data_IF_814891219693
#
_entry.id   IF_814891219693
#
_cell.length_a   1.000
_cell.length_b   1.000
_cell.length_c   1.000
_cell.angle_alpha   90.00
_cell.angle_beta   90.00
_cell.angle_gamma   90.00
#
_symmetry.space_group_name_H-M   'P 1'
#
loop_
_entity.id
_entity.type
_entity.pdbx_description
1 polymer ?
#
# COMPACT_ATOMS: atom_id res chain seq x y z
N UNK A 1 10.69 -6.24 33.68
CA UNK A 1 11.79 -5.57 33.50
C UNK A 1 11.93 -4.62 34.14
N UNK A 2 13.52 -5.16 34.68
CA UNK A 2 14.03 -3.85 35.85
C UNK A 2 14.14 -2.53 35.13
N UNK A 3 13.48 -1.42 35.40
CA UNK A 3 13.44 0.03 34.71
C UNK A 3 14.79 0.41 34.06
N UNK A 4 15.63 0.23 34.65
CA UNK A 4 17.10 0.67 34.58
C UNK A 4 17.57 -0.40 33.09
N UNK A 5 17.29 -1.45 32.42
CA UNK A 5 17.60 -1.79 31.40
C UNK A 5 16.23 -1.68 30.61
N UNK A 6 15.57 -1.57 30.55
CA UNK A 6 14.15 -0.71 29.17
C UNK A 6 14.97 0.36 28.84
N UNK A 7 15.57 1.35 29.66
CA UNK A 7 15.74 2.25 29.16
C UNK A 7 17.21 2.25 28.59
N UNK A 8 17.65 1.30 28.89
CA UNK A 8 18.80 1.03 27.59
C UNK A 8 18.51 0.45 26.52
N UNK A 9 17.89 -0.75 26.56
CA UNK A 9 16.77 -1.24 25.44
C UNK A 9 16.62 -0.07 24.37
N UNK A 10 15.99 1.19 24.98
CA UNK A 10 15.34 2.06 24.41
C UNK A 10 16.00 2.58 23.30
N UNK A 11 17.40 3.45 24.13
CA UNK A 11 18.48 3.92 23.83
C UNK A 11 19.42 3.49 22.91
N UNK A 12 18.73 2.36 22.79
CA UNK A 12 19.60 1.11 21.71
C UNK A 12 19.24 1.14 20.33
N UNK A 13 17.76 1.02 20.93
CA UNK A 13 17.04 1.34 19.65
C UNK A 13 17.00 2.47 19.00
N UNK A 14 16.71 3.44 19.67
CA UNK A 14 17.46 4.79 19.23
C UNK A 14 18.68 5.12 18.43
N UNK A 15 19.21 4.68 19.03
CA UNK A 15 20.47 4.91 18.26
C UNK A 15 20.81 4.03 16.82
N UNK A 16 20.29 2.89 17.18
CA UNK A 16 20.48 1.86 15.74
C UNK A 16 19.14 2.36 14.42
N UNK A 17 18.05 3.03 15.38
CA UNK A 17 16.98 3.96 14.17
C UNK A 17 17.19 5.22 13.71
N UNK A 18 18.48 5.77 14.06
CA UNK A 18 19.42 7.28 14.25
C UNK A 18 17.82 7.94 14.52
N UNK A 19 17.51 7.49 15.98
CA UNK A 19 16.61 8.80 16.69
C UNK A 19 17.39 9.33 18.12
N UNK A 20 16.68 10.51 18.20
CA UNK A 20 17.18 11.04 19.23
C UNK A 20 16.80 10.56 20.80
N UNK A 21 18.45 10.25 21.07
CA UNK A 21 18.42 9.96 22.41
C UNK A 21 17.84 10.81 23.66
N UNK A 22 18.15 11.97 23.36
CA UNK A 22 17.49 13.14 24.68
C UNK A 22 16.38 12.96 24.59
N UNK A 23 15.22 13.50 23.24
CA UNK A 23 14.31 13.44 23.53
C UNK A 23 13.59 12.41 23.61
N UNK A 24 12.73 12.76 25.16
CA UNK A 24 11.60 11.50 25.50
C UNK A 24 10.22 12.11 25.66
N UNK A 25 9.75 13.32 25.15
CA UNK A 25 8.54 13.76 25.33
C UNK A 25 7.51 14.09 23.82
N UNK A 26 8.39 13.71 22.51
CA UNK A 26 7.94 13.67 21.47
C UNK A 26 7.60 12.04 20.74
N UNK A 27 6.66 12.01 19.90
CA UNK A 27 7.00 11.08 19.16
C UNK A 27 8.07 10.76 18.00
N UNK A 28 8.80 9.71 17.81
CA UNK A 28 9.81 9.50 16.97
C UNK A 28 9.96 8.41 15.98
N UNK A 29 9.57 8.29 14.82
CA UNK A 29 9.89 7.87 13.51
C UNK A 29 11.09 7.36 13.61
N UNK A 30 11.44 6.14 13.07
CA UNK A 30 12.73 5.92 12.57
C UNK A 30 12.98 4.46 11.62
N UNK A 31 13.89 3.79 10.91
CA UNK A 31 13.96 2.59 10.65
C UNK A 31 15.81 1.85 10.89
N UNK A 32 15.89 0.76 10.99
CA UNK A 32 16.57 0.05 11.05
C UNK A 32 16.61 -1.23 10.28
N UNK A 33 18.38 -0.88 9.24
CA UNK A 33 18.17 -2.40 8.62
C UNK A 33 19.55 -2.97 9.18
N UNK A 34 18.96 -4.40 9.36
CA UNK A 34 20.08 -5.50 9.74
C UNK A 34 19.76 -6.71 8.85
N UNK A 35 21.18 -7.23 8.85
CA UNK A 35 21.31 -8.64 7.65
C UNK A 35 21.61 -9.63 9.11
N UNK A 36 20.61 -10.58 8.73
CA UNK A 36 20.46 -11.79 9.64
C UNK A 36 20.88 -13.06 8.79
N UNK A 37 22.26 -13.44 9.09
CA UNK A 37 22.69 -14.29 8.08
C UNK A 37 22.53 -13.87 6.84
N UNK A 38 21.69 -14.71 5.67
CA UNK A 38 21.47 -14.25 4.51
C UNK A 38 20.60 -12.81 4.17
N UNK A 39 19.78 -12.73 5.00
CA UNK A 39 18.77 -12.33 4.81
C UNK A 39 18.51 -11.06 5.46
N UNK A 40 18.25 -10.01 4.43
CA UNK A 40 18.19 -8.69 5.25
C UNK A 40 16.66 -7.97 5.69
N UNK A 41 16.55 -7.58 6.77
CA UNK A 41 15.43 -7.17 7.88
C UNK A 41 15.30 -5.98 7.77
N UNK A 42 14.52 -4.87 7.23
CA UNK A 42 14.00 -3.79 7.65
C UNK A 42 13.24 -3.88 8.70
N UNK A 43 13.13 -2.75 9.65
CA UNK A 43 12.54 -2.36 10.90
C UNK A 43 12.11 -1.12 10.97
N UNK A 44 10.85 -1.11 10.77
CA UNK A 44 10.32 0.10 11.44
C UNK A 44 10.01 0.61 12.60
N UNK A 45 10.30 1.29 13.10
CA UNK A 45 10.23 1.83 14.86
C UNK A 45 9.96 3.29 14.65
N UNK A 46 9.03 3.20 15.83
CA UNK A 46 8.09 4.07 16.28
C UNK A 46 8.11 4.07 17.99
N UNK A 47 8.62 5.48 18.08
CA UNK A 47 8.31 5.69 20.18
C UNK A 47 7.26 6.64 20.19
N UNK A 48 6.64 6.35 21.42
CA UNK A 48 6.19 7.26 21.83
C UNK A 48 6.02 7.39 23.17
N UNK A 49 5.79 8.53 24.05
CA UNK A 49 5.97 8.57 25.57
C UNK A 49 4.71 7.99 26.15
N UNK A 50 4.59 7.19 26.88
CA UNK A 50 3.94 7.09 28.03
C UNK A 50 3.62 7.53 29.09
N UNK A 51 2.93 6.94 30.39
CA UNK A 51 3.19 7.21 31.58
C UNK A 51 3.91 6.45 32.84
N UNK A 52 4.40 5.31 31.77
CA UNK A 52 5.56 4.62 32.43
C UNK A 52 6.50 4.60 31.74
N UNK A 53 6.89 5.62 30.93
CA UNK A 53 8.03 5.78 30.24
C UNK A 53 8.09 5.63 28.57
N UNK A 54 8.94 5.24 27.83
CA UNK A 54 8.59 5.11 26.17
C UNK A 54 8.30 4.07 25.83
N UNK A 55 7.04 3.81 25.16
CA UNK A 55 6.89 2.71 24.12
C UNK A 55 7.27 2.89 23.02
N UNK A 56 7.81 1.53 22.52
CA UNK A 56 8.74 1.38 21.14
C UNK A 56 8.07 0.15 20.65
N UNK A 57 7.44 0.33 19.43
CA UNK A 57 6.86 -0.39 18.51
C UNK A 57 8.28 -1.06 17.44
N UNK A 58 8.45 -2.08 17.14
CA UNK A 58 8.68 -2.65 15.95
C UNK A 58 7.98 -3.20 15.22
N UNK A 59 8.31 -2.65 13.70
CA UNK A 59 7.78 -3.64 12.94
C UNK A 59 8.31 -4.51 11.62
N UNK A 60 8.43 -5.26 11.54
CA UNK A 60 9.42 -6.24 10.27
C UNK A 60 8.69 -6.10 9.36
N UNK A 61 9.46 -5.48 7.89
CA UNK A 61 9.57 -5.56 6.74
C UNK A 61 10.22 -6.37 6.16
N UNK A 62 9.58 -7.47 5.57
CA UNK A 62 10.60 -8.82 5.15
C UNK A 62 10.35 -8.10 3.36
N UNK A 63 11.60 -8.31 3.16
CA UNK A 63 12.00 -7.80 1.62
C UNK A 63 11.81 -9.16 0.37
N UNK A 64 11.99 -10.34 1.59
CA UNK A 64 12.10 -11.13 0.64
C UNK A 64 10.33 -11.72 -0.27
N UNK A 65 9.33 -10.90 0.42
CA UNK A 65 7.85 -11.20 -0.40
C UNK A 65 7.47 -10.00 -1.10
N UNK A 66 8.90 -9.41 -2.23
CA UNK A 66 8.67 -8.11 -3.33
C UNK A 66 8.11 -8.55 -4.05
N UNK A 67 8.26 -9.65 -4.60
CA UNK A 67 7.67 -10.16 -6.36
C UNK A 67 6.91 -10.55 -6.54
N UNK A 68 5.38 -10.00 -5.95
CA UNK A 68 4.14 -10.26 -6.78
C UNK A 68 4.33 -10.13 -7.38
N UNK A 69 3.51 -10.78 -8.74
CA UNK A 69 2.69 -10.52 -9.95
C UNK A 69 1.69 -10.09 -9.91
N UNK A 70 1.05 -9.20 -10.90
CA UNK A 70 -0.12 -8.95 -11.04
C UNK A 70 -1.27 -10.52 -11.06
N UNK A 71 -0.96 -11.74 -11.73
CA UNK A 71 -1.43 -13.41 -11.66
C UNK A 71 -1.20 -13.61 -10.04
N UNK A 72 -0.78 -13.39 -9.45
CA UNK A 72 -0.50 -13.68 -7.97
C UNK A 72 -1.80 -13.11 -7.10
N UNK A 73 -2.05 -11.92 -7.35
CA UNK A 73 -3.03 -10.98 -6.71
C UNK A 73 -3.91 -12.07 -6.32
N UNK A 74 -4.76 -12.90 -7.45
CA UNK A 74 -5.67 -13.46 -6.77
C UNK A 74 -7.23 -12.54 -7.23
N UNK A 75 -7.07 -11.80 -8.47
CA UNK A 75 -8.05 -11.32 -9.07
C UNK A 75 -8.66 -12.04 -10.19
N UNK A 76 -10.14 -11.66 -10.30
CA UNK A 76 -10.69 -12.77 -11.23
C UNK A 76 -10.05 -11.99 -12.47
N UNK A 77 -10.02 -12.99 -13.90
CA UNK A 77 -9.55 -12.83 -15.18
C UNK A 77 -10.26 -11.72 -15.78
N UNK A 78 -11.14 -11.26 -16.16
CA UNK A 78 -11.96 -9.94 -16.44
C UNK A 78 -11.51 -8.45 -15.75
N UNK A 79 -11.13 -8.55 -14.20
CA UNK A 79 -10.44 -7.73 -13.71
C UNK A 79 -9.21 -7.09 -13.77
N UNK A 80 -8.30 -8.34 -13.82
CA UNK A 80 -7.18 -8.63 -13.75
C UNK A 80 -6.92 -8.07 -15.38
N UNK A 81 -7.63 -8.09 -16.32
CA UNK A 81 -7.52 -8.09 -17.82
C UNK A 81 -8.08 -5.94 -18.06
N UNK A 82 -9.16 -5.85 -16.97
CA UNK A 82 -9.20 -4.61 -17.09
C UNK A 82 -8.51 -3.71 -16.22
N UNK A 83 -7.87 -4.28 -15.33
CA UNK A 83 -6.36 -3.19 -14.80
C UNK A 83 -5.29 -2.79 -15.50
N UNK A 84 -5.33 -4.01 -16.38
CA UNK A 84 -4.12 -4.14 -17.15
C UNK A 84 -3.84 -3.28 -18.08
N UNK A 85 -5.90 -2.81 -18.82
CA UNK A 85 -5.82 -2.21 -19.94
C UNK A 85 -6.14 -0.66 -19.43
N UNK A 86 -6.02 -0.42 -18.21
CA UNK A 86 -6.02 0.99 -17.84
C UNK A 86 -4.70 1.18 -17.09
N UNK A 87 -3.78 0.38 -16.92
CA UNK A 87 -2.60 0.44 -17.12
C UNK A 87 -1.56 1.21 -18.23
N UNK A 88 -2.18 0.35 -19.17
CA UNK A 88 -1.65 0.83 -20.93
C UNK A 88 -2.04 2.39 -21.11
N UNK A 89 -2.72 3.09 -20.50
CA UNK A 89 -3.27 4.28 -20.68
C UNK A 89 -2.00 5.36 -20.95
N UNK A 90 -2.38 6.15 -21.39
CA UNK A 90 -0.98 7.34 -21.36
C UNK A 90 -1.91 8.51 -20.19
N UNK A 91 -2.70 8.64 -20.52
CA UNK A 91 -3.20 9.83 -18.91
C UNK A 91 -4.64 9.16 -18.77
N UNK A 92 -4.36 10.00 -17.24
CA UNK A 92 -5.36 9.73 -16.63
C UNK A 92 -5.43 9.41 -14.94
N UNK A 93 -6.36 8.96 -14.20
CA UNK A 93 -6.09 8.03 -12.85
C UNK A 93 -6.75 6.90 -12.85
N UNK A 94 -5.95 6.18 -11.98
CA UNK A 94 -6.16 5.04 -11.72
C UNK A 94 -5.74 4.96 -10.19
N UNK A 95 -7.28 4.61 -9.31
CA UNK A 95 -7.30 4.66 -7.67
C UNK A 95 -7.81 3.15 -7.39
N UNK A 96 -6.87 2.93 -6.53
CA UNK A 96 -7.27 1.64 -5.45
C UNK A 96 -7.30 1.88 -3.92
N UNK A 97 -9.10 1.48 -4.25
CA UNK A 97 -9.72 2.02 -2.72
C UNK A 97 -9.48 0.27 -1.72
N UNK A 98 -9.99 0.12 -0.43
CA UNK A 98 -10.05 -0.69 0.55
C UNK A 98 -9.39 -0.05 2.06
N UNK A 99 -9.86 -0.55 2.75
CA UNK A 99 -9.22 -0.51 4.36
C UNK A 99 -7.85 -0.85 4.49
N UNK A 100 -7.36 -0.35 5.48
CA UNK A 100 -5.94 -0.66 5.28
C UNK A 100 -5.83 -1.97 5.43
N UNK A 101 -3.62 -2.06 5.00
CA UNK A 101 -3.98 -3.93 4.89
C UNK A 101 -4.80 -4.68 3.66
N UNK A 102 -5.34 -3.72 2.95
CA UNK A 102 -6.37 -4.60 1.86
C UNK A 102 -5.41 -4.95 0.85
N UNK A 103 -3.88 -4.64 0.38
CA UNK A 103 -2.95 -5.12 -0.35
C UNK A 103 -3.07 -3.94 -1.35
N UNK A 104 -3.25 -2.70 -1.25
CA UNK A 104 -3.47 -1.37 -2.38
C UNK A 104 -2.31 -1.59 -2.82
N UNK A 105 -1.40 -1.17 -2.05
CA UNK A 105 0.33 -0.91 -2.25
C UNK A 105 0.71 -1.98 -3.15
N UNK A 106 0.50 -3.53 -2.54
CA UNK A 106 1.10 -4.29 -2.97
C UNK A 106 0.64 -4.76 -4.96
N UNK A 107 -0.80 -4.35 -4.78
CA UNK A 107 -1.32 -4.08 -6.07
C UNK A 107 -0.92 -2.97 -7.25
N UNK A 108 -0.70 -1.52 -6.19
CA UNK A 108 0.05 -0.41 -7.38
C UNK A 108 1.17 -1.18 -7.46
N UNK A 109 2.56 -1.37 -6.91
CA UNK A 109 3.38 -1.99 -6.80
C UNK A 109 3.62 -3.01 -8.01
N UNK A 110 2.48 -3.99 -8.19
CA UNK A 110 2.88 -5.03 -9.04
C UNK A 110 2.23 -4.79 -10.56
N UNK A 111 1.22 -3.22 -10.75
CA UNK A 111 1.04 -2.79 -11.48
C UNK A 111 2.38 -2.18 -12.57
N UNK A 112 2.60 -1.69 -11.37
CA UNK A 112 4.33 -0.47 -11.51
C UNK A 112 5.34 -1.35 -12.39
N UNK A 113 5.48 -2.42 -11.57
CA UNK A 113 6.08 -3.52 -12.07
C UNK A 113 6.35 -4.04 -13.51
N UNK A 114 4.79 -4.39 -13.62
CA UNK A 114 4.50 -4.79 -15.15
C UNK A 114 4.64 -3.62 -16.10
N UNK A 115 4.02 -2.49 -16.13
CA UNK A 115 4.62 -1.19 -17.11
C UNK A 115 6.20 -1.12 -17.39
N UNK A 116 6.87 -1.21 -15.65
CA UNK A 116 8.59 -0.69 -15.93
C UNK A 116 8.95 -1.75 -16.94
N UNK A 117 9.14 -1.30 -18.15
CA UNK A 117 10.21 -1.28 -18.99
C UNK A 117 11.31 -0.78 -19.72
N UNK A 118 11.42 0.09 -19.07
CA UNK A 118 12.67 1.44 -18.89
C UNK A 118 12.79 2.37 -19.59
N UNK A 119 11.21 2.08 -21.18
CA UNK A 119 10.59 3.23 -21.26
C UNK A 119 10.89 4.02 -21.21
N UNK A 120 9.68 4.28 -20.05
CA UNK A 120 9.19 5.42 -19.13
C UNK A 120 9.62 5.83 -18.19
N UNK A 121 9.65 7.26 -17.65
CA UNK A 121 9.99 7.51 -16.59
C UNK A 121 8.80 7.40 -15.45
N UNK A 122 8.94 6.42 -14.78
CA UNK A 122 7.96 6.13 -13.59
C UNK A 122 8.50 6.85 -12.22
N UNK A 123 7.54 7.81 -11.46
CA UNK A 123 8.40 7.92 -10.28
C UNK A 123 7.35 8.57 -9.23
N UNK A 124 7.80 8.12 -8.03
CA UNK A 124 6.49 8.06 -6.94
C UNK A 124 6.71 9.26 -5.27
N UNK A 125 5.64 9.31 -4.79
CA UNK A 125 5.77 10.08 -3.82
C UNK A 125 4.96 9.15 -2.46
N UNK A 126 5.59 8.64 -1.51
CA UNK A 126 4.99 7.88 -0.34
C UNK A 126 5.39 8.01 0.74
N UNK A 127 4.63 7.38 2.04
CA UNK A 127 5.04 7.40 3.15
C UNK A 127 4.38 6.33 3.84
N UNK A 128 5.68 5.59 4.18
CA UNK A 128 6.61 5.34 3.60
C UNK A 128 6.77 4.61 2.12
N UNK A 129 8.13 5.01 1.59
CA UNK A 129 8.08 3.54 0.68
C UNK A 129 8.40 2.23 1.29
N UNK A 130 7.93 1.03 0.63
CA UNK A 130 7.62 -0.17 1.10
C UNK A 130 8.83 -0.65 1.04
N UNK A 131 9.28 -0.66 -0.41
CA UNK A 131 10.43 -1.43 -0.41
C UNK A 131 10.84 -0.77 -2.37
N UNK A 132 12.18 -1.01 -2.47
CA UNK A 132 12.63 -0.96 -3.47
C UNK A 132 12.19 -1.20 -4.79
N UNK A 133 11.86 -0.70 -5.84
CA UNK A 133 11.64 -1.25 -7.27
C UNK A 133 12.45 -0.91 -7.88
N UNK A 134 13.39 -1.72 -9.04
CA UNK A 134 13.85 -1.31 -10.02
C UNK A 134 13.54 -0.61 -10.84
N UNK A 135 14.46 0.36 -11.25
CA UNK A 135 14.06 1.54 -12.58
C UNK A 135 13.15 2.38 -12.27
N UNK A 136 12.62 2.52 -11.00
CA UNK A 136 11.66 3.50 -10.32
C UNK A 136 12.09 4.88 -10.14
N UNK A 137 11.67 5.93 -9.87
CA UNK A 137 12.10 6.75 -8.84
C UNK A 137 11.36 6.83 -7.87
N UNK A 138 11.61 6.40 -6.34
CA UNK A 138 11.09 6.52 -5.40
C UNK A 138 11.42 7.46 -4.49
N UNK A 139 10.75 8.47 -4.36
CA UNK A 139 11.11 9.63 -3.08
C UNK A 139 9.84 9.21 -2.19
N UNK A 140 10.01 9.16 -1.05
CA UNK A 140 9.51 8.80 0.96
C UNK A 140 9.23 11.07 1.10
N UNK A 141 8.18 10.55 1.67
CA UNK A 141 7.47 11.85 2.46
C UNK A 141 8.52 11.86 3.64
N UNK A 142 9.05 13.62 3.88
CA UNK A 142 9.86 13.57 5.06
C UNK A 142 8.70 14.84 5.56
N UNK A 143 8.46 14.74 7.06
CA UNK A 143 7.23 16.53 7.44
C UNK A 143 8.50 17.09 7.93
N UNK A 144 9.61 16.40 8.44
CA UNK A 144 10.56 17.31 9.17
C UNK A 144 11.34 18.43 7.89
N UNK A 145 11.50 17.72 6.92
CA UNK A 145 12.06 18.65 5.61
C UNK A 145 10.93 19.38 5.36
N UNK A 146 9.99 19.25 5.64
CA UNK A 146 8.41 19.67 4.30
C UNK A 146 8.10 19.31 3.57
N UNK A 147 8.72 17.99 3.18
CA UNK A 147 8.35 17.31 1.85
C UNK A 147 7.28 16.95 2.22
N UNK A 148 6.26 17.30 1.99
CA UNK A 148 4.82 16.30 2.02
C UNK A 148 4.08 15.67 0.61
N UNK A 149 3.36 14.70 0.52
CA UNK A 149 2.79 14.78 -0.85
C UNK A 149 2.47 15.58 -1.91
N UNK A 150 1.50 16.69 -1.55
CA UNK A 150 1.69 17.73 -2.28
C UNK A 150 2.70 18.57 -3.06
N UNK A 151 4.13 19.06 -2.07
CA UNK A 151 5.25 19.16 -2.67
C UNK A 151 5.75 18.27 -3.32
N UNK A 152 5.96 17.11 -3.09
CA UNK A 152 6.61 15.85 -3.54
C UNK A 152 5.90 15.80 -4.85
N UNK A 153 4.36 15.77 -5.02
CA UNK A 153 4.29 15.53 -6.00
C UNK A 153 4.35 16.57 -7.24
N UNK A 154 3.99 18.20 -6.89
CA UNK A 154 5.09 19.10 -8.29
C UNK A 154 6.63 19.04 -7.64
N UNK A 155 7.07 18.16 -7.33
CA UNK A 155 8.64 18.72 -7.48
C UNK A 155 8.87 16.98 -8.31
N UNK A 156 7.89 16.06 -8.40
CA UNK A 156 7.98 14.94 -9.35
C UNK A 156 7.47 15.53 -10.99
N UNK A 157 6.74 15.98 -11.01
CA UNK A 157 5.77 16.75 -12.37
C UNK A 157 6.68 17.62 -13.22
N UNK A 158 8.23 17.90 -12.27
CA UNK A 158 9.21 19.02 -12.94
C UNK A 158 10.23 18.08 -13.66
N UNK A 159 10.30 16.50 -13.46
CA UNK A 159 10.79 15.66 -13.69
C UNK A 159 10.60 14.54 -15.26
N UNK A 160 10.02 15.47 -15.42
CA UNK A 160 9.44 15.03 -16.85
C UNK A 160 9.15 13.12 -17.01
N UNK A 161 7.94 13.15 -15.75
CA UNK A 161 7.55 11.67 -15.68
C UNK A 161 6.48 11.32 -16.67
N UNK A 162 6.34 10.36 -17.06
CA UNK A 162 5.19 9.56 -17.96
C UNK A 162 4.33 9.06 -16.78
N UNK A 163 4.55 8.62 -15.92
CA UNK A 163 3.93 7.98 -14.41
C UNK A 163 4.19 7.84 -13.24
N UNK A 164 3.52 8.34 -12.58
CA UNK A 164 3.70 8.88 -11.20
C UNK A 164 2.68 8.13 -10.25
N UNK A 165 3.21 7.90 -9.09
CA UNK A 165 2.22 6.75 -8.46
C UNK A 165 2.05 8.06 -7.29
N UNK A 166 1.27 8.40 -6.56
CA UNK A 166 1.06 8.96 -5.06
C UNK A 166 0.86 7.95 -4.11
N UNK A 167 1.61 7.54 -3.28
CA UNK A 167 0.99 6.76 -2.13
C UNK A 167 -0.45 6.52 -1.63
N UNK A 168 -1.09 7.43 -1.21
CA UNK A 168 -2.60 7.92 -1.25
C UNK A 168 -2.77 9.76 -1.44
N UNK A 169 -4.01 9.86 -1.74
CA UNK A 169 -5.08 11.21 -1.47
C UNK A 169 -5.60 10.99 -0.44
N UNK A 170 -5.24 12.00 0.73
CA UNK A 170 -5.87 12.84 1.78
C UNK A 170 -6.18 13.51 2.13
N UNK A 171 -6.09 14.81 1.08
CA UNK A 171 -6.37 16.27 0.80
C UNK A 171 -6.78 16.57 0.05
N UNK A 172 -7.38 17.71 -0.27
CA UNK A 172 -7.31 18.79 -1.37
C UNK A 172 -6.64 18.88 -2.53
N UNK A 173 -5.15 19.42 -1.97
CA UNK A 173 -4.24 19.88 -2.91
C UNK A 173 -4.08 18.74 -3.70
N UNK A 174 -3.42 17.41 -2.58
CA UNK A 174 -2.58 16.72 -3.31
C UNK A 174 -3.81 16.14 -4.72
N UNK A 175 -5.15 15.73 -4.13
CA UNK A 175 -6.07 15.87 -5.13
C UNK A 175 -6.26 16.44 -6.71
N UNK A 176 -5.94 17.98 -6.34
CA UNK A 176 -6.61 19.10 -7.69
C UNK A 176 -5.11 18.66 -8.48
N UNK A 177 -3.72 18.88 -7.66
CA UNK A 177 -2.30 18.17 -8.51
C UNK A 177 -2.48 16.99 -9.19
N UNK A 178 -2.54 15.89 -8.88
CA UNK A 178 -3.19 14.96 -9.12
C UNK A 178 -4.06 14.80 -10.73
N UNK A 179 -5.26 15.52 -10.39
CA UNK A 179 -5.92 15.20 -11.44
C UNK A 179 -5.42 16.56 -12.68
N UNK A 180 -5.00 17.30 -12.36
CA UNK A 180 -4.32 18.56 -13.04
C UNK A 180 -3.11 17.43 -14.11
N UNK A 181 -2.65 16.88 -13.16
CA UNK A 181 -1.41 15.77 -13.88
C UNK A 181 -1.85 15.08 -14.96
N UNK A 182 -3.05 14.04 -14.58
CA UNK A 182 -3.43 13.27 -15.33
C UNK A 182 -4.07 13.96 -16.60
N UNK A 183 -4.99 15.50 -16.73
CA UNK A 183 -5.49 15.84 -17.86
C UNK A 183 -4.54 16.78 -18.80
N UNK A 184 -3.17 16.74 -18.16
CA UNK A 184 -2.00 17.45 -18.42
C UNK A 184 -0.97 15.96 -19.12
N UNK A 185 -1.31 14.68 -19.61
CA UNK A 185 -0.29 13.56 -20.14
C UNK A 185 0.05 12.57 -19.57
N UNK A 186 -0.18 12.17 -17.98
CA UNK A 186 0.49 12.08 -17.01
C UNK A 186 -0.63 10.65 -17.08
N UNK A 187 0.19 9.84 -16.49
CA UNK A 187 -0.62 8.55 -15.94
C UNK A 187 -0.59 8.62 -14.27
N UNK A 188 -1.61 8.67 -13.65
CA UNK A 188 -1.42 8.80 -12.04
C UNK A 188 -2.00 7.87 -11.28
N UNK A 189 -1.40 6.59 -10.61
CA UNK A 189 -1.81 6.19 -9.75
C UNK A 189 -1.98 6.50 -8.47
N UNK A 190 -2.94 5.96 -7.90
CA UNK A 190 -2.50 6.86 -5.99
C UNK A 190 -4.04 5.21 -5.58
N UNK A 191 -3.85 5.70 -4.31
CA UNK A 191 -4.64 5.03 -3.18
C UNK A 191 -5.60 6.05 -2.62
N UNK A 192 -7.11 5.96 -1.84
CA UNK A 192 -8.10 6.41 -1.11
C UNK A 192 -8.51 5.36 -0.51
N UNK A 193 -8.57 5.80 0.56
CA UNK A 193 -9.39 4.65 2.18
C UNK A 193 -10.30 4.81 2.20
N UNK A 194 -11.70 4.28 0.98
CA UNK A 194 -12.59 3.88 1.03
C UNK A 194 -13.37 2.66 1.09
N UNK A 195 -14.47 2.28 1.04
CA UNK A 195 -14.79 0.96 1.19
C UNK A 195 -15.52 0.32 0.04
N UNK A 196 -15.59 1.38 -0.84
CA UNK A 196 -15.92 0.84 -2.36
C UNK A 196 -15.25 1.57 -3.41
N UNK A 197 -15.44 1.43 -4.48
CA UNK A 197 -15.25 1.87 -5.90
C UNK A 197 -16.57 3.74 -5.27
N UNK A 198 -17.20 2.99 -5.87
CA UNK A 198 -18.25 4.38 -5.62
C UNK A 198 -17.96 5.28 -4.28
N UNK A 199 -17.63 5.21 -3.53
CA UNK A 199 -17.07 5.97 -2.26
C UNK A 199 -15.88 6.54 -2.43
N UNK A 200 -15.05 6.04 -3.39
CA UNK A 200 -13.49 6.76 -3.32
C UNK A 200 -14.52 8.12 -4.32
N UNK A 201 -15.22 8.15 -5.52
CA UNK A 201 -15.57 9.07 -5.98
C UNK A 201 -16.33 10.02 -4.92
N UNK A 202 -17.03 9.86 -4.08
CA UNK A 202 -17.84 10.78 -3.66
C UNK A 202 -16.76 11.35 -2.22
N UNK A 203 -15.75 10.28 -1.76
CA UNK A 203 -14.68 11.10 -1.07
C UNK A 203 -13.91 12.53 -1.55
N UNK A 204 -13.60 11.92 -2.99
CA UNK A 204 -13.11 12.85 -3.73
C UNK A 204 -13.66 14.37 -4.17
N UNK A 205 -15.08 13.90 -4.77
CA UNK A 205 -16.23 14.63 -4.21
C UNK A 205 -16.15 15.79 -3.10
N UNK A 206 -16.14 15.23 -1.63
CA UNK A 206 -15.76 15.51 -0.34
C UNK A 206 -14.68 16.70 -0.08
N UNK A 207 -13.98 15.89 -0.61
CA UNK A 207 -12.82 16.85 -0.85
C UNK A 207 -12.56 18.39 -1.60
N UNK A 208 -13.54 18.48 -2.15
CA UNK A 208 -14.01 19.42 -2.71
C UNK A 208 -13.48 19.59 -4.42
N UNK A 209 -13.37 17.89 -5.00
CA UNK A 209 -13.30 18.16 -6.31
C UNK A 209 -14.36 18.26 -7.41
N UNK A 210 -14.43 19.12 -8.32
CA UNK A 210 -15.75 19.24 -8.87
C UNK A 210 -16.06 17.92 -9.95
N UNK A 211 -17.08 17.73 -10.00
CA UNK A 211 -17.51 16.28 -10.82
C UNK A 211 -17.22 16.12 -12.45
N UNK A 212 -16.78 17.18 -12.79
CA UNK A 212 -16.48 16.99 -14.39
C UNK A 212 -15.39 17.29 -14.36
N UNK A 213 -14.35 17.38 -13.63
CA UNK A 213 -12.59 16.66 -13.47
C UNK A 213 -12.73 15.81 -13.25
N UNK A 214 -13.08 14.70 -12.08
CA UNK A 214 -13.68 13.30 -12.23
C UNK A 214 -13.92 12.47 -12.79
N UNK A 215 -14.64 13.13 -13.85
CA UNK A 215 -15.18 12.43 -14.93
C UNK A 215 -14.51 12.20 -16.00
N UNK A 216 -13.76 13.37 -16.64
CA UNK A 216 -12.64 13.70 -17.65
C UNK A 216 -11.39 12.89 -17.22
N UNK A 217 -10.90 12.55 -15.74
CA UNK A 217 -9.93 12.35 -15.34
C UNK A 217 -9.71 11.11 -15.54
N UNK A 218 -11.00 10.40 -14.27
CA UNK A 218 -11.12 9.17 -13.45
C UNK A 218 -11.25 7.89 -14.75
N UNK A 219 -9.60 7.15 -14.77
CA UNK A 219 -9.82 5.99 -16.22
C UNK A 219 -10.36 4.63 -14.92
N UNK A 220 -9.91 4.72 -13.83
CA UNK A 220 -10.15 3.23 -12.79
C UNK A 220 -10.40 3.19 -11.93
N UNK A 221 -11.39 2.23 -11.27
CA UNK A 221 -11.60 2.52 -9.33
C UNK A 221 -11.40 0.95 -9.26
N UNK A 222 -10.63 0.29 -8.78
CA UNK A 222 -10.17 -0.58 -8.07
C UNK A 222 -10.78 -0.82 -6.76
N UNK A 223 -11.68 -1.46 -6.66
CA UNK A 223 -11.84 -1.96 -4.32
C UNK A 223 -11.08 -2.88 -3.90
N UNK A 224 -10.83 -3.09 -3.22
CA UNK A 224 -10.04 -4.62 -3.24
C UNK A 224 -10.01 -5.09 -1.56
N UNK A 225 -9.96 -6.16 -1.51
CA UNK A 225 -10.31 -6.70 0.33
C UNK A 225 -9.34 -8.21 0.24
N UNK A 226 -8.70 -8.01 1.27
CA UNK A 226 -7.60 -9.54 1.37
C UNK A 226 -8.83 -10.46 2.11
N UNK A 227 -8.96 -11.47 1.30
CA UNK A 227 -9.51 -12.55 2.14
C UNK A 227 -8.54 -13.92 2.48
N UNK A 228 -8.97 -14.70 3.78
CA UNK A 228 -8.00 -15.92 3.44
C UNK A 228 -8.21 -17.21 2.65
N UNK A 229 -7.15 -17.46 1.96
CA UNK A 229 -7.52 -18.78 0.72
C UNK A 229 -6.93 -19.54 1.74
N UNK A 230 -7.67 -21.02 1.53
CA UNK A 230 -7.16 -22.48 1.89
C UNK A 230 -5.87 -22.74 1.34
N UNK A 231 -5.11 -23.26 2.66
CA UNK A 231 -4.35 -24.44 1.88
C UNK A 231 -4.19 -25.88 0.85
N UNK A 232 -3.78 -25.31 0.10
CA UNK A 232 -3.86 -26.57 -1.12
C UNK A 232 -3.84 -27.89 -0.42
N UNK A 233 -2.85 -27.75 0.39
CA UNK A 233 -2.39 -29.43 1.49
C UNK A 233 -3.65 -29.98 2.16
N UNK A 234 -4.17 -29.26 3.07
CA UNK A 234 -4.61 -29.62 4.36
C UNK A 234 -6.08 -28.96 4.08
N UNK A 235 -6.37 -28.34 2.84
CA UNK A 235 -8.22 -28.34 2.52
C UNK A 235 -8.70 -29.68 2.83
N UNK A 236 -10.17 -29.90 3.20
CA UNK A 236 -10.74 -30.81 3.36
C UNK A 236 -12.11 -30.47 3.07
N UNK A 237 -12.76 -31.18 2.24
CA UNK A 237 -14.19 -31.41 1.68
C UNK A 237 -15.15 -30.96 2.93
N UNK A 238 -16.04 -29.78 2.89
CA UNK A 238 -17.37 -29.07 3.89
C UNK A 238 -18.68 -29.64 3.69
N UNK A 239 -19.20 -30.96 3.74
CA UNK A 239 -20.01 -31.31 3.38
C UNK A 239 -21.31 -30.82 4.20
N UNK A 240 -21.06 -30.57 5.54
CA UNK A 240 -22.12 -29.61 6.13
C UNK A 240 -22.23 -28.21 6.06
N UNK A 241 -21.52 -27.24 5.43
CA UNK A 241 -21.87 -26.42 4.88
C UNK A 241 -21.99 -26.18 3.35
N UNK A 242 -22.04 -27.51 2.83
CA UNK A 242 -22.89 -27.53 1.55
C UNK A 242 -23.86 -27.44 1.92
N UNK A 243 -24.52 -27.86 3.12
CA UNK A 243 -26.37 -27.48 3.03
C UNK A 243 -26.84 -26.25 3.56
N UNK A 244 -25.64 -25.56 3.83
CA UNK A 244 -26.15 -24.13 4.01
C UNK A 244 -26.95 -23.23 3.59
N UNK A 245 -28.67 -22.64 4.25
CA UNK A 245 -29.41 -21.80 3.17
C UNK A 245 -28.54 -20.56 2.63
N UNK A 246 -27.65 -20.52 3.33
CA UNK A 246 -26.33 -19.29 2.15
C UNK A 246 -26.22 -19.73 0.99
N UNK A 247 -25.84 -21.06 0.89
CA UNK A 247 -25.26 -21.37 -0.55
C UNK A 247 -26.27 -21.29 -1.34
N UNK A 248 -27.48 -22.44 -0.89
CA UNK A 248 -28.73 -22.17 -1.46
C UNK A 248 -29.00 -20.77 -1.94
N UNK A 249 -29.24 -19.89 -1.39
CA UNK A 249 -29.68 -18.98 -1.90
C UNK A 249 -28.66 -18.09 -3.40
N UNK A 250 -27.66 -18.30 -2.81
CA UNK A 250 -26.47 -17.63 -3.92
C UNK A 250 -26.07 -18.72 -5.25
N UNK A 251 -27.17 -20.15 -5.39
CA UNK A 251 -26.87 -21.17 -6.21
C UNK A 251 -25.76 -21.74 -6.60
N UNK A 252 -24.74 -21.87 -4.87
CA UNK A 252 -23.41 -22.35 -5.51
C UNK A 252 -23.17 -23.62 -5.41
N UNK A 253 -22.83 -24.14 -6.78
CA UNK A 253 -22.62 -25.90 -7.01
C UNK A 253 -21.16 -26.40 -6.74
N UNK A 254 -20.35 -25.36 -6.55
CA UNK A 254 -19.20 -26.00 -6.34
C UNK A 254 -19.27 -26.70 -4.98
N UNK A 255 -18.19 -27.63 -5.11
CA UNK A 255 -17.55 -28.30 -3.68
C UNK A 255 -16.80 -26.98 -2.78
N UNK A 256 -17.57 -27.27 -1.80
CA UNK A 256 -17.17 -26.07 -0.70
C UNK A 256 -15.58 -26.53 0.56
N UNK A 257 -14.64 -26.20 0.61
CA UNK A 257 -13.71 -26.74 1.65
C UNK A 257 -13.50 -25.98 2.41
N UNK A 258 -13.43 -26.66 3.57
CA UNK A 258 -12.71 -25.94 5.29
C UNK A 258 -11.38 -26.04 4.97
N UNK A 259 -10.84 -25.47 6.75
CA UNK A 259 -9.46 -25.25 6.91
C UNK A 259 -8.97 -26.55 7.73
N UNK A 260 -8.31 -27.16 7.60
CA UNK A 260 -7.85 -27.64 8.98
C UNK A 260 -6.51 -27.63 9.30
N UNK A 261 -5.69 -26.89 8.76
CA UNK A 261 -4.06 -26.65 9.08
C UNK A 261 -3.28 -27.60 9.18
N UNK A 262 -1.81 -27.41 8.94
CA UNK A 262 -1.06 -28.00 8.58
C UNK A 262 0.58 -27.26 9.03
N UNK A 263 1.94 -27.86 9.01
CA UNK A 263 3.03 -27.67 9.36
C UNK A 263 3.40 -26.67 8.23
N UNK A 264 2.57 -26.39 7.13
CA UNK A 264 3.01 -25.38 5.59
C UNK A 264 2.16 -23.93 5.87
N UNK A 265 1.07 -24.35 6.47
CA UNK A 265 0.06 -22.80 6.40
C UNK A 265 -0.04 -22.44 7.91
N UNK A 266 1.08 -22.92 8.99
CA UNK A 266 1.18 -22.06 10.07
C UNK A 266 1.16 -20.70 10.14
#
# INVERSE_FOLDING_TARGET
>A
YQKNITQMIISRIKIMSKLDISERRLPQDGRISISIGKRDIDLRVSTLPSSFGERVVLRILEKDKTHINLDELGFSEDILMSFRKSLMKSEGIILVTGPTGSGKTTSLYAGLKEISDRSQNILTIEDPVEYALDGIGQTQVNNKTGLTFAKGLRAILRQDPDIVMVGEIRDKETAEIAIQASLTGHLVLSTVHTNSAVNAITRLRDMGIEPYLLSSSLVYVLSQRLIRCLCEKCKVIDDESSKSKILQKYNVKKTIYKAVGCSKCE
#
